data_IF_816392518315
#
_entry.id   IF_816392518315
#
_cell.length_a   1.000
_cell.length_b   1.000
_cell.length_c   1.000
_cell.angle_alpha   90.00
_cell.angle_beta   90.00
_cell.angle_gamma   90.00
#
_symmetry.space_group_name_H-M   'P 1'
#
loop_
_entity.id
_entity.type
_entity.pdbx_description
1 polymer ?
#
# COMPACT_ATOMS: atom_id res chain seq x y z
N UNK A 1 9.32 -2.93 -12.25
CA UNK A 1 8.66 -2.21 -11.59
C UNK A 1 7.20 -2.35 -11.89
N UNK A 2 6.70 -2.72 -10.31
CA UNK A 2 5.79 -3.22 -9.89
C UNK A 2 4.76 -1.60 -10.65
N UNK A 3 3.44 -2.22 -11.34
CA UNK A 3 2.26 -0.69 -11.75
C UNK A 3 1.41 -1.31 -10.46
N UNK A 4 1.42 -0.08 -9.76
CA UNK A 4 -0.02 0.33 -8.73
C UNK A 4 -0.90 0.85 -9.81
N UNK A 5 -0.70 0.94 -10.97
CA UNK A 5 -1.59 2.49 -11.47
C UNK A 5 -3.20 1.80 -11.24
N UNK A 6 -3.27 0.35 -10.92
CA UNK A 6 -4.78 0.07 -10.80
C UNK A 6 -5.23 0.43 -8.96
N UNK A 7 -4.40 0.94 -8.60
CA UNK A 7 -4.72 1.47 -6.83
C UNK A 7 -4.90 2.92 -6.94
N UNK A 8 -4.43 3.57 -7.87
CA UNK A 8 -4.46 5.21 -7.68
C UNK A 8 -5.41 5.87 -6.99
N UNK A 9 -6.10 5.43 -7.51
CA UNK A 9 -8.00 5.78 -6.88
C UNK A 9 -7.70 5.90 -4.94
N UNK A 10 -6.92 4.96 -4.32
CA UNK A 10 -6.86 4.84 -3.35
C UNK A 10 -5.27 4.98 -3.03
N UNK A 11 -4.56 5.17 -3.33
CA UNK A 11 -2.84 5.39 -2.48
C UNK A 11 -3.24 7.19 -2.24
N UNK A 12 -2.33 7.71 -0.98
CA UNK A 12 -1.79 8.47 -1.07
C UNK A 12 -0.68 9.02 -0.89
N UNK A 13 0.08 9.70 -1.45
CA UNK A 13 1.40 10.00 -1.72
C UNK A 13 2.09 11.10 -0.58
N UNK A 14 2.78 11.24 0.20
CA UNK A 14 3.00 11.74 0.91
C UNK A 14 4.68 11.97 1.61
N UNK A 15 5.24 12.71 2.51
CA UNK A 15 6.46 12.93 2.89
C UNK A 15 7.45 11.41 3.17
N UNK A 16 6.14 10.37 3.97
CA UNK A 16 6.59 9.32 4.58
C UNK A 16 6.36 8.51 3.27
N UNK A 17 6.32 8.16 2.43
CA UNK A 17 5.70 7.58 0.91
C UNK A 17 4.96 7.34 0.50
N UNK A 18 4.00 6.28 0.39
CA UNK A 18 2.91 5.94 -0.14
C UNK A 18 1.78 4.99 0.53
N UNK A 19 0.63 5.57 0.98
CA UNK A 19 -0.43 5.18 1.63
C UNK A 19 -1.58 4.91 1.17
N UNK A 20 -2.68 3.99 2.26
CA UNK A 20 -3.79 3.35 1.41
C UNK A 20 -4.71 4.69 2.57
N UNK A 21 -5.78 4.97 1.44
CA UNK A 21 -6.71 5.59 2.25
C UNK A 21 -7.83 4.62 2.55
N UNK A 22 -8.34 4.77 4.29
CA UNK A 22 -8.87 4.21 4.61
C UNK A 22 -10.64 4.03 3.76
N UNK A 23 -10.71 4.57 3.08
CA UNK A 23 -12.40 4.19 2.29
C UNK A 23 -11.93 3.49 1.43
N UNK A 24 -10.55 2.48 1.31
CA UNK A 24 -10.09 1.65 0.13
C UNK A 24 -10.53 0.58 0.91
N UNK A 25 -11.68 -0.36 -0.18
CA UNK A 25 -12.12 -1.49 -0.05
C UNK A 25 -11.23 -2.42 0.51
N UNK A 26 -11.66 -3.20 1.36
CA UNK A 26 -11.41 -4.51 2.42
C UNK A 26 -10.17 -5.28 1.44
N UNK A 27 -10.67 -5.51 0.00
CA UNK A 27 -9.64 -6.35 -1.06
C UNK A 27 -8.58 -5.96 -1.51
N UNK A 28 -9.09 -4.48 -1.18
CA UNK A 28 -7.50 -3.41 -2.75
C UNK A 28 -6.83 -3.68 -0.87
N UNK A 29 -7.20 -2.85 0.40
CA UNK A 29 -5.98 -3.52 1.86
C UNK A 29 -5.48 -4.55 1.34
N UNK A 30 -6.52 -5.98 0.74
CA UNK A 30 -5.34 -7.18 1.20
C UNK A 30 -4.63 -7.91 0.17
N UNK A 31 -5.00 -7.36 -0.93
CA UNK A 31 -3.94 -7.23 -2.33
C UNK A 31 -2.70 -6.03 -2.52
N UNK A 32 -2.94 -5.03 -1.48
CA UNK A 32 -1.94 -4.08 -1.87
C UNK A 32 -0.75 -5.12 -0.56
N UNK A 33 -1.44 -5.54 0.39
CA UNK A 33 -0.30 -5.84 1.93
C UNK A 33 0.16 -7.52 0.85
N UNK A 34 -0.59 -7.58 0.23
CA UNK A 34 0.72 -8.88 -0.30
C UNK A 34 1.59 -8.56 -1.48
N UNK A 35 1.29 -7.51 -2.28
CA UNK A 35 1.97 -6.43 -3.12
C UNK A 35 3.15 -6.28 -2.18
N UNK A 36 2.98 -5.62 -1.02
CA UNK A 36 3.88 -4.82 -0.02
C UNK A 36 4.83 -6.00 0.28
N UNK A 37 4.36 -7.46 1.02
CA UNK A 37 5.15 -8.33 1.32
C UNK A 37 5.50 -8.90 0.53
N UNK A 38 5.65 -9.05 -0.55
CA UNK A 38 6.20 -9.55 -2.13
C UNK A 38 7.61 -9.01 -2.28
N UNK A 39 7.15 -7.42 -1.89
CA UNK A 39 8.11 -6.44 -2.86
C UNK A 39 9.04 -6.22 -1.07
N UNK A 40 8.75 -6.36 -0.06
CA UNK A 40 9.77 -6.13 0.82
C UNK A 40 10.59 -7.66 1.10
N UNK A 41 9.96 -8.89 0.81
CA UNK A 41 10.96 -9.98 0.81
C UNK A 41 12.09 -9.84 -0.06
N UNK A 42 11.92 -8.99 -1.27
CA UNK A 42 12.53 -8.83 -2.31
C UNK A 42 13.79 -7.76 -1.78
N UNK A 43 13.13 -6.92 -1.82
CA UNK A 43 14.29 -5.60 -1.80
C UNK A 43 14.28 -5.22 -0.09
N UNK A 44 14.07 -5.52 0.99
CA UNK A 44 14.10 -5.47 2.36
C UNK A 44 13.21 -4.01 2.87
N UNK A 45 12.41 -3.26 2.16
CA UNK A 45 11.91 -2.06 2.42
C UNK A 45 10.30 -2.24 2.00
N UNK A 46 9.78 -1.33 2.50
CA UNK A 46 7.91 -1.09 2.53
C UNK A 46 7.84 -0.26 0.98
N UNK A 47 7.00 -1.03 0.27
CA UNK A 47 6.39 -0.02 -0.68
C UNK A 47 5.35 0.46 -0.61
N UNK A 48 4.22 0.33 0.72
CA UNK A 48 3.55 0.92 0.34
C UNK A 48 2.87 0.75 2.04
N UNK A 49 3.03 1.91 2.65
CA UNK A 49 2.72 1.74 4.29
C UNK A 49 1.43 2.14 4.78
N UNK A 50 0.71 0.12 4.77
CA UNK A 50 -0.85 -0.32 5.10
C UNK A 50 -0.94 -0.02 6.42
N UNK A 51 -0.27 0.12 7.65
CA UNK A 51 -0.82 0.17 8.85
C UNK A 51 -1.24 1.39 9.11
N UNK A 52 -0.74 2.32 9.02
CA UNK A 52 -0.88 3.63 9.37
C UNK A 52 -2.42 4.11 9.08
N UNK A 53 -3.23 2.68 8.58
CA UNK A 53 -4.56 3.69 8.60
C UNK A 53 -5.81 2.95 8.98
N UNK A 54 -5.32 1.49 9.80
CA UNK A 54 -5.59 0.66 10.56
C UNK A 54 -5.82 1.06 11.84
N UNK A 55 -5.60 2.23 12.37
CA UNK A 55 -5.23 2.42 13.73
C UNK A 55 -6.54 3.97 14.14
N UNK A 56 -7.52 3.73 13.29
CA UNK A 56 -8.48 4.83 13.83
C UNK A 56 -9.86 4.04 14.52
#
# INVERSE_FOLDING_TARGET
MIDLSKYDAYLIVDEAGIAITNDAPEQIKTELKGINAAYFRMYGEALVNVERYLME
#
